data_IF_687154041024
#
_entry.id   IF_687154041024
#
_cell.length_a   1.000
_cell.length_b   1.000
_cell.length_c   1.000
_cell.angle_alpha   90.00
_cell.angle_beta   90.00
_cell.angle_gamma   90.00
#
_symmetry.space_group_name_H-M   'P 1'
#
loop_
_entity.id
_entity.type
_entity.pdbx_description
1 polymer ?
#
# COMPACT_ATOMS: atom_id res chain seq x y z
N UNK A 1 -11.62 15.13 22.81
CA UNK A 1 -10.20 15.52 22.06
C UNK A 1 -11.15 14.86 21.00
N UNK A 2 -10.73 16.29 19.53
CA UNK A 2 -11.12 15.70 18.00
C UNK A 2 -10.88 14.14 17.80
N UNK A 3 -11.38 13.72 16.98
CA UNK A 3 -10.74 12.45 16.57
C UNK A 3 -9.67 12.42 15.77
N UNK A 4 -9.32 13.28 14.95
CA UNK A 4 -8.05 13.30 15.05
C UNK A 4 -6.62 14.08 15.52
N UNK A 5 -7.15 14.23 16.80
CA UNK A 5 -6.03 14.67 17.69
C UNK A 5 -5.72 13.14 18.24
N UNK A 6 -7.03 12.69 19.10
CA UNK A 6 -6.63 10.99 19.32
C UNK A 6 -6.44 10.55 18.39
N UNK A 7 -6.10 10.56 17.29
CA UNK A 7 -5.94 9.76 15.91
C UNK A 7 -4.34 10.15 15.40
N UNK A 8 -3.27 11.19 15.90
CA UNK A 8 -2.06 11.82 16.24
C UNK A 8 -2.03 12.13 14.74
N UNK A 9 -3.39 12.61 14.17
CA UNK A 9 -3.36 13.00 12.89
C UNK A 9 -2.54 14.22 12.91
N UNK A 10 -2.96 15.38 13.95
CA UNK A 10 -2.76 16.89 14.11
C UNK A 10 -1.40 16.66 15.15
N UNK A 11 -0.41 16.54 15.52
CA UNK A 11 0.39 15.83 16.43
C UNK A 11 1.80 16.29 15.98
N UNK A 12 2.97 17.04 16.44
CA UNK A 12 4.34 16.96 15.72
C UNK A 12 5.13 15.88 15.88
N UNK A 13 4.23 14.55 15.71
CA UNK A 13 4.52 13.11 15.47
C UNK A 13 4.51 12.52 14.25
N UNK A 14 4.10 13.52 13.54
CA UNK A 14 3.04 13.03 11.89
C UNK A 14 4.05 13.37 10.73
N UNK A 15 4.75 13.30 9.85
CA UNK A 15 5.31 13.81 8.93
C UNK A 15 4.66 14.68 8.44
N UNK A 16 5.25 15.83 8.01
CA UNK A 16 3.77 16.90 6.88
C UNK A 16 3.87 16.30 5.47
N UNK A 17 2.69 15.52 5.26
CA UNK A 17 2.86 15.49 3.54
C UNK A 17 2.63 16.41 2.63
N UNK A 18 2.61 17.70 2.41
CA UNK A 18 3.38 19.03 1.55
C UNK A 18 3.88 19.80 1.53
N UNK A 19 5.03 19.23 2.08
CA UNK A 19 6.29 20.15 1.78
C UNK A 19 6.31 20.93 0.39
N UNK A 20 6.02 22.01 0.44
CA UNK A 20 6.16 22.84 -0.98
C UNK A 20 7.96 22.08 -1.39
N UNK A 21 8.01 21.37 -2.49
CA UNK A 21 9.04 21.44 -3.11
C UNK A 21 9.96 23.03 -3.51
N UNK A 22 11.34 22.34 -3.04
CA UNK A 22 11.85 23.70 -3.31
C UNK A 22 12.44 24.02 -4.35
N UNK A 23 12.79 23.01 -5.07
CA UNK A 23 13.39 23.14 -6.37
C UNK A 23 12.39 23.57 -7.50
N UNK A 24 13.18 25.08 -8.02
CA UNK A 24 12.72 25.18 -9.03
C UNK A 24 12.87 24.42 -10.32
N UNK A 25 11.38 24.70 -11.06
CA UNK A 25 11.30 23.07 -11.92
C UNK A 25 12.31 24.18 -12.97
N UNK A 26 12.38 25.30 -13.50
CA UNK A 26 13.25 25.74 -14.30
C UNK A 26 15.02 25.21 -13.97
N UNK A 27 15.32 25.31 -12.88
CA UNK A 27 16.44 24.66 -12.33
C UNK A 27 17.21 23.32 -12.70
N UNK A 28 15.72 22.39 -12.55
CA UNK A 28 16.03 20.71 -12.93
C UNK A 28 17.37 19.74 -12.04
N UNK A 29 17.04 18.62 -12.50
CA UNK A 29 17.92 18.04 -11.62
C UNK A 29 19.26 17.58 -12.55
N UNK A 30 19.89 18.49 -13.37
CA UNK A 30 21.04 18.43 -14.19
C UNK A 30 22.29 17.05 -13.56
N UNK A 31 22.61 16.48 -14.47
CA UNK A 31 23.46 15.64 -14.02
C UNK A 31 22.84 14.23 -13.46
N UNK A 32 21.33 14.49 -13.33
CA UNK A 32 20.68 13.16 -12.65
C UNK A 32 19.98 12.46 -14.13
N UNK A 33 19.89 11.00 -13.62
CA UNK A 33 19.64 10.32 -14.81
C UNK A 33 18.56 8.99 -14.45
N UNK A 34 17.33 8.72 -14.66
CA UNK A 34 16.67 7.87 -14.24
C UNK A 34 16.26 6.82 -14.92
N UNK A 35 16.39 5.47 -14.75
CA UNK A 35 16.65 4.41 -15.56
C UNK A 35 16.03 3.30 -15.00
N UNK A 36 14.44 3.41 -15.19
CA UNK A 36 13.58 2.00 -14.86
C UNK A 36 13.38 1.26 -15.62
N UNK A 37 14.06 1.22 -16.53
CA UNK A 37 14.32 -0.65 -18.09
C UNK A 37 15.56 -1.05 -17.51
N UNK A 38 16.20 -2.05 -18.25
CA UNK A 38 17.16 -2.69 -18.56
C UNK A 38 17.00 -2.26 -20.17
N UNK A 39 18.40 -2.61 -20.69
CA UNK A 39 18.22 -2.37 -21.90
C UNK A 39 17.43 -2.60 -23.45
N UNK A 40 16.38 -3.16 -22.36
CA UNK A 40 15.02 -3.44 -23.17
C UNK A 40 13.88 -3.21 -22.07
N UNK A 41 12.49 -3.11 -22.54
CA UNK A 41 11.59 -3.27 -21.69
C UNK A 41 11.43 -4.92 -21.22
N UNK A 42 11.12 -5.13 -19.52
CA UNK A 42 11.35 -6.40 -19.08
C UNK A 42 9.96 -6.60 -18.33
N UNK A 43 8.83 -7.42 -18.70
CA UNK A 43 7.74 -7.90 -17.51
C UNK A 43 8.61 -9.16 -17.04
N UNK A 44 8.28 -9.24 -15.95
CA UNK A 44 8.53 -9.83 -14.58
C UNK A 44 7.76 -11.45 -14.88
N UNK A 45 7.12 -11.18 -14.84
CA UNK A 45 5.78 -11.98 -15.26
C UNK A 45 6.16 -13.32 -16.46
N UNK A 46 6.68 -12.10 -17.41
CA UNK A 46 6.75 -13.08 -19.16
C UNK A 46 8.26 -13.56 -19.07
N UNK A 47 9.33 -12.82 -18.64
CA UNK A 47 10.66 -13.10 -18.53
C UNK A 47 11.55 -13.86 -17.50
N UNK A 48 12.46 -15.01 -18.48
CA UNK A 48 13.20 -15.92 -17.80
C UNK A 48 13.89 -15.34 -16.30
N UNK A 49 13.87 -15.60 -15.34
CA UNK A 49 14.58 -14.83 -14.59
C UNK A 49 16.26 -15.11 -14.99
N UNK A 50 16.70 -15.55 -15.89
CA UNK A 50 17.88 -15.89 -15.80
C UNK A 50 18.53 -14.93 -16.79
N UNK A 51 17.81 -14.67 -17.56
CA UNK A 51 17.96 -13.27 -18.88
C UNK A 51 17.76 -12.09 -18.16
N UNK A 52 17.15 -11.47 -17.36
CA UNK A 52 17.19 -10.61 -16.57
C UNK A 52 18.00 -10.47 -15.49
N UNK A 53 19.09 -11.38 -14.99
CA UNK A 53 19.93 -11.82 -14.45
C UNK A 53 21.09 -11.47 -15.26
N UNK A 54 21.13 -11.93 -16.54
CA UNK A 54 22.01 -11.76 -17.76
C UNK A 54 22.15 -10.12 -17.74
N UNK A 55 20.85 -9.83 -18.61
CA UNK A 55 20.88 -8.26 -18.44
C UNK A 55 21.13 -7.25 -17.84
N UNK A 56 21.23 -7.17 -16.37
CA UNK A 56 21.67 -6.54 -15.50
C UNK A 56 22.96 -6.54 -15.32
N UNK A 57 23.36 -8.36 -14.62
CA UNK A 57 24.47 -8.22 -14.95
C UNK A 57 25.86 -7.27 -15.82
N UNK A 58 25.01 -7.59 -17.00
CA UNK A 58 26.02 -7.20 -17.99
C UNK A 58 25.89 -5.19 -18.01
N UNK A 59 24.57 -4.63 -18.11
CA UNK A 59 25.14 -3.13 -17.52
C UNK A 59 25.69 -2.98 -16.27
N UNK A 60 25.54 -4.11 -15.01
CA UNK A 60 26.66 -3.70 -14.06
C UNK A 60 27.95 -3.51 -14.14
N UNK A 61 28.41 -4.57 -14.83
CA UNK A 61 29.37 -4.68 -15.36
C UNK A 61 30.32 -4.05 -16.40
N UNK A 62 29.38 -2.85 -17.37
CA UNK A 62 29.90 -1.69 -17.68
C UNK A 62 29.62 -0.74 -17.13
N UNK A 63 29.70 -0.76 -15.91
CA UNK A 63 30.01 0.99 -14.94
C UNK A 63 31.64 0.78 -14.45
N UNK A 64 31.84 1.92 -15.10
CA UNK A 64 33.43 2.24 -15.09
C UNK A 64 34.00 1.94 -13.64
N UNK A 65 35.00 1.01 -13.35
CA UNK A 65 35.70 1.11 -12.17
C UNK A 65 35.83 2.25 -11.18
N UNK A 66 36.09 3.50 -11.56
CA UNK A 66 36.47 4.93 -11.24
C UNK A 66 35.01 5.18 -10.54
N UNK A 67 33.54 4.76 -11.03
CA UNK A 67 32.34 5.15 -10.19
C UNK A 67 32.02 4.00 -9.32
N UNK A 68 31.38 4.85 -8.33
CA UNK A 68 30.26 4.81 -7.47
C UNK A 68 29.21 3.57 -7.62
N UNK A 69 29.38 2.86 -7.04
CA UNK A 69 28.16 1.63 -7.39
C UNK A 69 27.35 1.43 -5.64
N UNK A 70 26.17 2.27 -5.43
CA UNK A 70 25.39 1.66 -4.03
C UNK A 70 23.84 0.91 -4.33
N UNK A 71 24.02 -0.23 -3.95
CA UNK A 71 23.07 -1.19 -4.37
C UNK A 71 22.37 -0.44 -2.73
N UNK A 72 20.62 -0.74 -2.81
CA UNK A 72 19.58 -0.21 -1.66
C UNK A 72 18.74 -1.16 -1.58
N UNK A 73 18.26 -1.65 -0.50
CA UNK A 73 16.99 -2.46 -0.19
C UNK A 73 16.50 -1.81 1.31
N UNK A 74 15.02 -2.13 1.30
CA UNK A 74 13.96 -1.57 2.25
C UNK A 74 13.14 -3.32 3.15
N UNK A 75 13.47 -3.31 3.85
CA UNK A 75 12.86 -4.54 4.47
C UNK A 75 11.61 -4.24 5.26
N UNK A 76 11.02 -5.38 5.95
CA UNK A 76 9.88 -4.77 6.83
C UNK A 76 9.89 -5.92 7.60
N UNK A 77 9.89 -6.76 8.67
CA UNK A 77 9.44 -8.11 9.13
C UNK A 77 7.62 -7.81 9.70
N UNK A 78 7.28 -9.31 10.21
CA UNK A 78 6.09 -9.66 10.79
C UNK A 78 5.91 -8.37 11.86
N UNK A 79 6.73 -8.40 12.54
CA UNK A 79 6.47 -7.50 13.74
C UNK A 79 6.71 -6.26 13.69
N UNK A 80 6.20 -5.77 11.84
CA UNK A 80 6.07 -4.57 11.49
C UNK A 80 7.97 -3.39 11.84
N UNK A 81 9.03 -4.19 12.52
CA UNK A 81 9.77 -3.54 12.04
C UNK A 81 10.55 -3.35 10.67
N UNK A 82 11.03 -2.10 10.51
CA UNK A 82 11.59 -2.03 9.22
C UNK A 82 12.98 -1.36 9.46
N UNK A 83 14.00 -1.67 8.02
CA UNK A 83 14.87 -1.26 8.24
C UNK A 83 15.68 -1.08 6.83
N UNK A 84 16.59 -0.54 6.49
CA UNK A 84 17.35 -0.30 4.89
C UNK A 84 18.95 -0.26 5.19
N UNK A 85 19.28 -1.62 4.32
CA UNK A 85 20.26 -1.94 3.67
C UNK A 85 21.13 -0.94 2.60
N UNK A 86 22.23 -0.84 2.84
CA UNK A 86 22.93 -0.45 1.44
C UNK A 86 24.28 -0.71 1.67
N UNK A 87 24.74 -0.98 0.65
CA UNK A 87 26.20 -1.55 -0.01
C UNK A 87 26.47 -0.74 -1.25
N UNK A 88 27.94 0.30 -0.64
CA UNK A 88 28.35 0.79 -1.50
C UNK A 88 29.85 0.21 -2.07
N UNK A 89 30.19 0.24 -3.13
CA UNK A 89 31.54 -0.07 -3.45
C UNK A 89 32.22 1.29 -4.11
N UNK A 90 33.12 1.26 -3.43
CA UNK A 90 34.01 2.61 -4.10
C UNK A 90 35.16 2.09 -5.01
N UNK A 91 35.76 2.91 -5.80
CA UNK A 91 37.58 2.56 -6.32
C UNK A 91 38.21 1.49 -5.23
N UNK A 92 38.31 2.24 -4.04
CA UNK A 92 38.99 2.41 -2.69
C UNK A 92 38.74 1.25 -1.71
N UNK A 93 37.72 1.22 -1.36
CA UNK A 93 36.88 0.21 -0.57
C UNK A 93 35.31 0.03 -1.03
N UNK A 94 34.72 -0.93 0.13
CA UNK A 94 33.27 -1.17 0.29
C UNK A 94 33.03 -1.12 1.36
N UNK A 95 31.93 -0.46 1.95
CA UNK A 95 31.11 0.02 2.64
C UNK A 95 29.52 -0.53 2.94
N UNK A 96 29.64 -1.47 4.03
CA UNK A 96 27.95 -1.89 4.41
C UNK A 96 27.40 -1.33 5.80
N UNK A 97 26.03 -0.37 5.17
CA UNK A 97 25.63 -0.01 5.99
C UNK A 97 23.87 -0.71 6.64
N UNK A 98 23.63 -1.18 7.78
CA UNK A 98 22.24 -1.11 7.66
C UNK A 98 22.06 0.10 8.91
N UNK A 99 20.49 0.01 8.58
CA UNK A 99 19.52 1.01 9.24
C UNK A 99 18.40 0.63 9.86
N UNK A 100 18.18 0.86 11.44
CA UNK A 100 16.88 0.78 11.80
C UNK A 100 15.94 2.33 11.59
N UNK A 101 14.66 1.51 10.73
CA UNK A 101 13.62 2.37 10.26
C UNK A 101 12.63 2.73 11.47
N UNK A 102 11.80 3.27 11.62
CA UNK A 102 10.80 3.83 12.51
C UNK A 102 9.86 2.22 12.42
N UNK A 103 9.52 1.66 13.25
CA UNK A 103 8.06 0.71 13.30
C UNK A 103 6.86 1.01 12.78
N UNK A 104 6.32 0.05 11.97
CA UNK A 104 5.31 0.64 10.44
C UNK A 104 5.70 1.25 9.54
N UNK A 105 6.65 1.32 9.47
CA UNK A 105 7.19 2.29 8.17
C UNK A 105 7.44 1.32 7.02
N UNK A 106 7.07 1.60 6.05
CA UNK A 106 6.50 0.94 4.38
C UNK A 106 7.81 0.70 4.12
N UNK A 107 7.94 -0.18 2.92
CA UNK A 107 8.67 -0.95 2.58
C UNK A 107 9.18 0.24 1.59
N UNK A 108 8.16 0.79 0.73
CA UNK A 108 8.85 1.70 -0.02
C UNK A 108 8.79 3.00 0.45
N UNK A 109 9.14 3.68 1.84
CA UNK A 109 9.51 4.46 2.11
C UNK A 109 11.34 3.55 3.17
N UNK A 110 11.48 2.92 3.04
CA UNK A 110 12.69 1.85 3.63
C UNK A 110 13.50 2.00 2.68
N UNK A 111 12.92 2.14 1.33
CA UNK A 111 13.65 1.89 0.35
C UNK A 111 14.18 3.21 -0.04
N UNK A 112 13.31 4.57 -0.13
CA UNK A 112 13.80 5.81 0.15
C UNK A 112 14.63 6.25 0.70
N UNK A 113 14.68 5.94 2.34
CA UNK A 113 15.45 5.82 3.10
C UNK A 113 16.77 5.32 3.06
N UNK A 114 16.96 4.31 2.02
CA UNK A 114 18.07 3.38 2.10
C UNK A 114 19.05 4.70 0.86
N UNK A 115 18.37 4.91 -0.35
CA UNK A 115 18.59 5.60 -1.03
C UNK A 115 19.42 7.17 -0.62
N UNK A 116 18.22 7.66 0.31
CA UNK A 116 19.11 9.21 1.10
C UNK A 116 20.33 8.54 2.26
N UNK A 117 20.17 7.30 2.65
CA UNK A 117 21.53 7.10 3.39
C UNK A 117 23.09 6.74 2.52
N UNK A 118 22.63 5.87 1.55
CA UNK A 118 23.59 5.76 0.27
C UNK A 118 24.01 7.10 -0.19
N UNK A 119 23.26 8.10 -0.46
CA UNK A 119 24.01 9.21 -1.14
C UNK A 119 24.46 10.52 -0.56
N UNK A 120 24.23 9.98 1.49
CA UNK A 120 24.66 11.00 2.28
C UNK A 120 26.06 10.23 2.78
N UNK A 121 26.26 8.71 2.73
CA UNK A 121 27.17 8.33 2.78
C UNK A 121 28.65 8.47 1.95
N UNK A 122 28.73 9.32 0.69
CA UNK A 122 29.32 9.64 -0.21
C UNK A 122 29.61 10.84 -0.40
N UNK A 123 28.98 11.86 0.46
CA UNK A 123 29.28 13.38 0.38
C UNK A 123 30.49 13.88 0.31
N UNK A 124 31.44 13.28 1.52
CA UNK A 124 32.73 13.04 1.28
C UNK A 124 33.62 12.38 0.18
N UNK A 125 33.12 11.51 -0.51
CA UNK A 125 33.84 11.07 -1.64
C UNK A 125 34.52 12.26 -2.40
N UNK A 126 35.71 11.72 -2.96
CA UNK A 126 36.30 12.48 -3.59
C UNK A 126 37.08 11.53 -5.30
N UNK A 127 36.93 12.08 -6.31
CA UNK A 127 37.85 11.78 -7.81
C UNK A 127 37.14 10.21 -8.06
N UNK A 128 35.37 10.60 -8.22
CA UNK A 128 34.79 9.76 -8.96
C UNK A 128 34.40 10.53 -10.35
N UNK A 129 33.44 10.04 -11.37
CA UNK A 129 33.24 10.55 -12.34
C UNK A 129 31.47 10.50 -11.98
N UNK A 130 30.82 9.52 -11.83
CA UNK A 130 29.77 8.44 -11.70
C UNK A 130 29.13 7.72 -10.58
N UNK A 131 27.85 8.28 -10.20
CA UNK A 131 27.21 7.42 -9.04
C UNK A 131 26.11 6.77 -9.53
N UNK A 132 26.22 5.67 -9.38
CA UNK A 132 25.20 4.79 -9.83
C UNK A 132 24.39 3.73 -8.72
N UNK A 133 23.28 4.37 -8.42
CA UNK A 133 22.20 3.47 -7.41
C UNK A 133 21.34 2.59 -8.24
N UNK A 134 21.75 1.61 -7.70
CA UNK A 134 20.85 -0.05 -7.99
C UNK A 134 20.11 -0.65 -6.95
N UNK A 135 19.05 0.31 -7.52
CA UNK A 135 17.74 -0.19 -6.78
C UNK A 135 16.38 -1.48 -7.41
N UNK A 136 16.13 -2.08 -6.54
CA UNK A 136 15.08 -3.28 -6.86
C UNK A 136 14.15 -2.37 -7.25
N UNK A 137 13.62 -1.89 -6.10
CA UNK A 137 12.54 -1.10 -6.26
C UNK A 137 12.21 0.46 -7.40
N UNK A 138 11.91 -0.11 -8.62
CA UNK A 138 10.98 0.52 -9.93
C UNK A 138 10.10 1.52 -9.13
N UNK A 139 9.28 1.04 -8.17
CA UNK A 139 8.52 2.41 -7.56
C UNK A 139 9.08 3.68 -7.04
N UNK A 140 10.02 3.11 -6.17
CA UNK A 140 10.95 4.45 -5.69
C UNK A 140 11.42 5.57 -7.02
N UNK A 141 12.51 4.82 -8.10
CA UNK A 141 12.49 5.58 -8.87
C UNK A 141 11.82 6.04 -9.92
N UNK A 142 11.06 5.30 -10.00
CA UNK A 142 9.56 6.14 -10.57
C UNK A 142 9.23 7.86 -9.88
N UNK A 143 8.61 7.43 -8.76
CA UNK A 143 8.36 8.05 -7.52
C UNK A 143 9.55 9.66 -7.78
N UNK A 144 10.89 9.17 -7.48
CA UNK A 144 11.54 10.39 -7.86
C UNK A 144 11.79 11.36 -8.92
N UNK A 145 11.91 9.76 -9.93
CA UNK A 145 11.64 10.68 -11.48
C UNK A 145 10.64 11.62 -11.63
N UNK A 146 9.37 11.65 -11.16
CA UNK A 146 8.35 12.42 -10.84
C UNK A 146 8.55 13.72 -10.15
N UNK A 147 9.76 14.48 -9.88
CA UNK A 147 10.07 15.11 -8.85
C UNK A 147 9.43 15.84 -8.53
N UNK A 148 8.62 17.03 -10.01
CA UNK A 148 7.66 18.15 -9.57
C UNK A 148 6.72 17.53 -8.67
N UNK A 149 6.21 16.55 -8.46
CA UNK A 149 4.90 15.93 -7.69
C UNK A 149 5.39 15.28 -6.56
N UNK A 150 6.67 15.43 -5.85
CA UNK A 150 7.01 15.00 -4.67
C UNK A 150 6.72 15.85 -3.64
N UNK A 151 6.26 15.75 -2.60
CA UNK A 151 6.16 16.65 -1.51
C UNK A 151 6.27 15.81 -0.21
N UNK A 152 7.10 14.53 0.23
CA UNK A 152 7.27 14.35 1.20
C UNK A 152 9.00 14.53 1.67
N UNK A 153 9.24 14.17 3.19
CA UNK A 153 10.66 15.26 3.94
C UNK A 153 11.53 14.15 3.08
N UNK A 154 11.74 12.69 3.08
CA UNK A 154 12.58 12.00 2.70
C UNK A 154 12.99 12.16 0.97
N UNK A 155 12.06 11.83 0.22
CA UNK A 155 11.98 11.90 -1.20
C UNK A 155 12.74 13.75 -1.10
N UNK A 156 12.59 14.85 -0.61
CA UNK A 156 12.93 16.06 -1.14
C UNK A 156 13.98 16.18 -0.22
N UNK A 157 14.69 15.46 0.37
CA UNK A 157 15.94 15.63 1.13
C UNK A 157 16.54 14.78 -0.12
N UNK A 158 16.57 13.03 -0.40
CA UNK A 158 16.85 12.73 -1.60
C UNK A 158 17.01 13.28 -2.86
N UNK A 159 16.46 14.47 -3.54
CA UNK A 159 15.93 15.76 -4.37
C UNK A 159 16.79 16.67 -4.05
N UNK A 160 17.30 16.93 -2.94
CA UNK A 160 19.08 17.91 -2.49
C UNK A 160 19.74 17.27 -2.57
N UNK A 161 19.97 16.14 -1.90
CA UNK A 161 21.23 15.50 -2.34
C UNK A 161 21.55 15.10 -3.85
N UNK A 162 20.58 14.49 -4.54
CA UNK A 162 21.06 14.15 -6.21
C UNK A 162 21.48 15.39 -6.83
N UNK A 163 20.68 16.87 -6.81
CA UNK A 163 20.74 17.92 -6.67
C UNK A 163 22.58 18.31 -6.71
N UNK A 164 23.18 18.16 -5.14
CA UNK A 164 24.48 18.55 -4.61
C UNK A 164 25.26 18.08 -5.72
N UNK A 165 25.42 16.31 -5.80
CA UNK A 165 25.85 15.70 -6.44
C UNK A 165 26.22 15.83 -7.70
N UNK A 166 24.85 15.90 -8.22
CA UNK A 166 24.45 16.07 -9.99
C UNK A 166 25.33 17.71 -10.42
N UNK A 167 26.09 18.39 -9.88
CA UNK A 167 26.29 19.49 -9.87
C UNK A 167 27.85 19.24 -10.47
N UNK A 168 28.40 18.10 -9.90
CA UNK A 168 30.08 17.91 -10.49
C UNK A 168 29.84 16.37 -10.85
N UNK A 169 29.74 15.46 -10.62
CA UNK A 169 29.05 13.98 -10.90
C UNK A 169 27.75 13.72 -11.46
N UNK A 170 28.21 12.39 -12.73
CA UNK A 170 26.77 11.93 -13.33
C UNK A 170 26.00 11.00 -12.04
N UNK A 171 24.70 11.43 -11.74
CA UNK A 171 23.98 10.42 -10.64
C UNK A 171 23.27 9.89 -11.74
N UNK A 172 22.97 8.29 -11.52
CA UNK A 172 22.11 7.33 -12.45
C UNK A 172 21.42 6.50 -11.20
N UNK A 173 19.98 6.65 -11.21
CA UNK A 173 19.01 6.18 -10.39
C UNK A 173 18.85 4.74 -11.39
N UNK A 174 19.56 3.49 -11.58
CA UNK A 174 19.15 2.60 -12.43
C UNK A 174 18.40 0.83 -11.52
N UNK A 175 17.20 0.42 -12.03
CA UNK A 175 16.36 -0.45 -11.79
C UNK A 175 17.01 -1.71 -11.80
N UNK A 176 17.16 -2.48 -11.03
CA UNK A 176 17.56 -3.95 -11.26
C UNK A 176 16.72 -5.11 -10.32
N UNK A 177 16.47 -5.81 -11.53
CA UNK A 177 15.70 -7.04 -11.28
C UNK A 177 15.65 -7.97 -9.52
N UNK A 178 15.31 -7.71 -8.93
CA UNK A 178 15.00 -8.36 -7.70
C UNK A 178 14.83 -10.11 -7.85
N UNK A 179 15.52 -10.86 -6.69
CA UNK A 179 15.52 -12.67 -6.81
C UNK A 179 16.17 -13.00 -7.86
N UNK A 180 17.08 -12.16 -8.53
CA UNK A 180 18.02 -13.33 -9.14
C UNK A 180 19.37 -13.48 -8.87
N UNK A 181 19.32 -13.15 -7.84
CA UNK A 181 21.04 -13.91 -7.64
C UNK A 181 22.39 -12.10 -7.48
N UNK A 182 21.82 -11.24 -7.82
CA UNK A 182 22.57 -10.02 -7.93
C UNK A 182 23.24 -9.92 -6.36
N UNK A 183 24.76 -10.25 -6.81
CA UNK A 183 25.50 -10.41 -5.49
C UNK A 183 25.16 -8.73 -4.69
N UNK A 184 25.55 -7.55 -5.28
CA UNK A 184 25.24 -6.32 -4.48
C UNK A 184 24.16 -6.42 -3.93
N UNK A 185 22.68 -6.76 -4.57
CA UNK A 185 21.57 -6.69 -4.42
C UNK A 185 21.23 -7.04 -2.94
N UNK A 186 21.63 -8.73 -2.92
CA UNK A 186 21.80 -9.61 -2.17
C UNK A 186 22.00 -9.77 -1.02
N UNK A 187 23.41 -8.34 -0.83
CA UNK A 187 24.37 -7.97 0.34
C UNK A 187 23.42 -7.22 0.64
N UNK A 188 23.00 -5.81 0.13
CA UNK A 188 21.81 -4.82 0.45
C UNK A 188 20.20 -5.51 1.49
N UNK A 189 19.51 -6.44 0.67
CA UNK A 189 18.64 -7.28 1.10
C UNK A 189 19.04 -7.63 2.64
N UNK A 190 20.33 -8.61 2.65
CA UNK A 190 20.65 -8.69 4.14
C UNK A 190 20.50 -8.07 4.91
N UNK A 191 21.57 -6.65 4.31
CA UNK A 191 21.86 -5.61 5.49
C UNK A 191 19.89 -4.73 5.99
N UNK A 192 19.43 -4.67 4.90
CA UNK A 192 18.42 -4.21 5.38
C UNK A 192 17.31 -5.15 6.42
N UNK A 193 17.08 -6.61 6.04
CA UNK A 193 16.34 -7.57 7.19
C UNK A 193 17.35 -7.49 8.31
N UNK A 194 18.97 -7.57 8.29
CA UNK A 194 19.45 -7.06 9.75
C UNK A 194 19.40 -5.51 10.30
N UNK A 195 18.96 -4.80 9.73
CA UNK A 195 18.64 -3.58 10.36
C UNK A 195 17.35 -3.39 10.58
N UNK A 196 16.65 -4.46 10.65
CA UNK A 196 14.81 -4.52 11.25
C UNK A 196 14.99 -4.94 13.03
N UNK A 197 16.29 -5.51 12.79
CA UNK A 197 16.38 -6.35 14.43
C UNK A 197 17.53 -5.26 15.45
N UNK A 198 17.93 -3.91 14.58
CA UNK A 198 18.65 -2.80 15.12
C UNK A 198 18.01 -2.24 16.77
N UNK A 199 18.21 -1.63 17.60
CA UNK A 199 17.77 -0.76 18.22
C UNK A 199 17.54 0.12 17.62
N UNK A 200 16.21 0.96 18.03
CA UNK A 200 15.53 2.06 17.59
C UNK A 200 16.20 3.76 18.33
N UNK A 201 17.48 3.90 17.89
CA UNK A 201 18.08 5.22 18.17
C UNK A 201 17.51 6.52 18.55
N UNK A 202 16.41 6.41 17.76
CA UNK A 202 15.43 7.79 18.03
C UNK A 202 13.63 7.42 17.65
N UNK A 203 12.65 7.71 17.74
CA UNK A 203 11.93 7.37 17.64
C UNK A 203 11.20 8.66 16.49
N UNK A 204 11.66 8.28 14.66
CA UNK A 204 11.32 9.54 13.44
C UNK A 204 10.20 9.20 13.24
N UNK A 205 9.23 10.28 13.49
CA UNK A 205 7.80 10.59 13.22
C UNK A 205 7.62 9.38 11.92
N UNK A 206 6.44 8.62 11.82
CA UNK A 206 5.71 7.96 10.39
C UNK A 206 5.03 9.34 9.94
N UNK A 207 4.91 8.74 8.73
CA UNK A 207 3.82 9.43 7.60
C UNK A 207 2.35 9.07 7.81
N UNK A 208 1.42 10.06 7.41
CA UNK A 208 0.05 10.38 7.21
C UNK A 208 -0.34 8.82 6.79
N UNK A 209 0.07 8.64 5.83
CA UNK A 209 -0.14 7.21 4.92
C UNK A 209 -0.01 5.87 5.90
N UNK A 210 1.06 6.03 6.22
CA UNK A 210 1.35 4.93 7.49
C UNK A 210 1.03 4.66 8.42
N UNK A 211 0.44 6.27 9.38
CA UNK A 211 -0.44 6.03 10.20
C UNK A 211 -1.96 5.53 9.70
N UNK A 212 -2.53 5.91 8.96
CA UNK A 212 -4.02 5.70 7.79
C UNK A 212 -3.93 4.28 7.90
N UNK A 213 -2.84 3.44 7.23
CA UNK A 213 -2.25 2.05 7.06
C UNK A 213 -2.75 1.27 8.69
N UNK A 214 -1.94 1.65 9.22
CA UNK A 214 -1.79 0.76 10.35
C UNK A 214 -3.35 0.60 11.43
N UNK A 215 -4.25 2.02 11.20
CA UNK A 215 -5.39 2.09 11.60
C UNK A 215 -6.57 1.64 10.88
N UNK A 216 -6.36 1.32 9.36
CA UNK A 216 -7.20 0.85 8.02
C UNK A 216 -7.03 -0.92 8.81
N UNK A 217 -5.79 -1.20 9.07
CA UNK A 217 -5.42 -2.44 9.49
C UNK A 217 -5.66 -3.14 10.65
N UNK A 218 -5.91 -2.20 11.85
CA UNK A 218 -6.72 -2.67 13.05
C UNK A 218 -8.71 -2.84 12.87
N UNK A 219 -8.69 -2.01 12.23
CA UNK A 219 -10.22 -1.70 12.07
C UNK A 219 -10.59 -3.08 10.62
N UNK A 220 -9.69 -3.25 9.86
CA UNK A 220 -10.28 -4.45 9.35
C UNK A 220 -10.17 -5.65 9.76
N UNK A 221 -8.91 -5.95 10.79
CA UNK A 221 -8.62 -6.96 11.90
C UNK A 221 -10.61 -6.94 12.77
N UNK A 222 -10.93 -5.89 13.12
CA UNK A 222 -12.07 -6.02 14.09
C UNK A 222 -13.44 -6.29 12.80
N UNK A 223 -13.38 -5.94 11.82
CA UNK A 223 -14.44 -6.02 11.39
C UNK A 223 -14.41 -7.89 10.50
N UNK A 224 -13.31 -8.64 10.63
CA UNK A 224 -13.14 -9.42 10.00
C UNK A 224 -13.80 -10.59 11.61
N UNK A 225 -14.26 -9.96 12.40
CA UNK A 225 -14.76 -10.27 13.70
C UNK A 225 -16.34 -9.88 13.54
N UNK A 226 -17.05 -10.88 12.79
CA UNK A 226 -18.12 -10.77 12.80
C UNK A 226 -19.39 -10.13 14.05
N UNK A 227 -20.23 -8.96 13.99
CA UNK A 227 -20.63 -8.23 14.94
C UNK A 227 -21.09 -9.58 15.58
N UNK A 228 -21.72 -9.46 16.70
CA UNK A 228 -22.58 -10.12 17.50
C UNK A 228 -24.28 -10.19 16.95
N UNK A 229 -24.63 -10.03 15.84
CA UNK A 229 -26.26 -10.26 15.44
C UNK A 229 -25.21 -11.32 14.25
N UNK A 230 -27.14 -11.93 14.72
CA UNK A 230 -27.19 -13.48 14.22
C UNK A 230 -26.83 -13.59 12.33
N UNK A 231 -26.87 -12.15 12.26
CA UNK A 231 -26.71 -12.37 10.33
C UNK A 231 -25.15 -12.85 10.46
N UNK A 232 -24.09 -12.31 10.92
CA UNK A 232 -23.01 -12.13 10.91
C UNK A 232 -22.09 -13.32 11.52
N UNK A 233 -22.92 -14.32 11.82
CA UNK A 233 -22.69 -15.53 12.73
C UNK A 233 -22.50 -16.92 12.03
N UNK A 234 -22.95 -17.05 10.60
CA UNK A 234 -22.54 -17.20 9.39
C UNK A 234 -22.20 -17.47 8.13
N UNK A 235 -21.48 -16.02 8.10
CA UNK A 235 -21.00 -15.67 6.81
C UNK A 235 -20.36 -14.29 7.09
N UNK A 236 -19.27 -14.30 6.68
CA UNK A 236 -18.56 -12.96 6.43
C UNK A 236 -19.41 -11.66 6.51
N UNK A 237 -19.30 -10.67 7.58
CA UNK A 237 -20.01 -9.30 6.68
C UNK A 237 -19.78 -9.01 5.60
N UNK A 238 -21.14 -8.66 4.90
CA UNK A 238 -21.18 -8.87 3.80
C UNK A 238 -20.81 -9.97 2.37
N UNK A 239 -20.85 -11.20 2.82
CA UNK A 239 -21.31 -12.19 2.05
C UNK A 239 -22.69 -12.58 1.00
N UNK A 240 -22.47 -12.12 -0.02
CA UNK A 240 -23.97 -12.75 -0.57
C UNK A 240 -24.41 -14.33 -0.38
N UNK A 241 -25.55 -14.51 -0.19
CA UNK A 241 -25.99 -15.52 0.00
C UNK A 241 -25.92 -16.44 -1.72
N UNK A 242 -25.33 -17.85 -1.25
CA UNK A 242 -24.95 -18.44 -2.36
C UNK A 242 -25.86 -18.85 -2.98
N UNK A 243 -26.60 -18.29 -3.55
CA UNK A 243 -28.09 -18.69 -4.44
C UNK A 243 -28.19 -18.88 -6.00
N UNK A 244 -28.40 -20.11 -6.53
CA UNK A 244 -28.07 -20.09 -7.92
C UNK A 244 -28.95 -19.08 -8.75
N UNK A 245 -29.05 -17.86 -8.01
CA UNK A 245 -29.97 -16.72 -9.06
C UNK A 245 -28.85 -15.70 -9.60
N UNK A 246 -29.52 -15.01 -10.44
CA UNK A 246 -28.73 -13.71 -10.43
C UNK A 246 -27.77 -12.76 -9.79
N UNK A 247 -26.90 -11.92 -9.91
CA UNK A 247 -26.59 -10.89 -8.80
C UNK A 247 -27.13 -9.97 -8.56
N UNK A 248 -28.26 -9.37 -9.08
CA UNK A 248 -29.49 -8.58 -9.12
C UNK A 248 -30.25 -9.00 -7.97
N UNK A 249 -31.14 -10.33 -8.49
CA UNK A 249 -32.18 -10.70 -7.32
C UNK A 249 -30.97 -11.15 -6.09
N UNK A 250 -29.38 -12.14 -5.64
CA UNK A 250 -28.86 -12.38 -4.96
C UNK A 250 -29.25 -10.79 -4.09
N UNK A 251 -28.67 -9.52 -4.44
CA UNK A 251 -29.01 -8.23 -3.99
C UNK A 251 -29.94 -7.67 -3.21
N UNK A 252 -31.57 -8.26 -4.14
CA UNK A 252 -32.38 -7.53 -3.70
C UNK A 252 -32.49 -9.07 -2.61
N UNK A 253 -32.50 -10.08 -2.35
CA UNK A 253 -32.35 -11.03 -1.00
C UNK A 253 -32.25 -10.54 -0.37
N UNK A 254 -30.79 -10.33 -0.41
CA UNK A 254 -29.76 -10.20 0.83
C UNK A 254 -30.08 -8.83 1.68
N UNK A 255 -30.63 -7.54 1.06
CA UNK A 255 -31.34 -6.64 1.28
C UNK A 255 -32.34 -6.73 2.20
N UNK A 256 -33.27 -7.19 1.30
CA UNK A 256 -34.70 -7.80 2.39
C UNK A 256 -34.36 -8.09 3.44
N UNK A 257 -33.64 -9.03 3.82
CA UNK A 257 -33.50 -10.14 4.93
C UNK A 257 -32.68 -9.23 5.90
N UNK A 258 -31.93 -8.22 5.42
CA UNK A 258 -31.19 -7.03 6.33
C UNK A 258 -31.79 -6.24 6.17
N UNK A 259 -32.83 -5.68 5.93
CA UNK A 259 -33.77 -4.56 6.13
C UNK A 259 -33.15 -3.07 5.50
N UNK A 260 -32.39 -3.75 4.24
CA UNK A 260 -31.87 -2.65 3.15
C UNK A 260 -32.44 -2.24 2.00
N UNK A 261 -33.53 -3.06 1.58
CA UNK A 261 -33.95 -2.35 0.78
C UNK A 261 -34.13 -1.15 0.37
N UNK A 262 -34.33 -0.35 -0.65
CA UNK A 262 -34.61 1.11 -0.72
C UNK A 262 -35.81 1.71 -0.24
N UNK A 263 -36.80 0.46 -0.18
CA UNK A 263 -38.59 0.53 0.20
C UNK A 263 -38.97 0.47 1.80
N UNK A 264 -37.49 0.17 2.28
CA UNK A 264 -37.24 0.38 3.92
C UNK A 264 -36.79 1.82 4.41
N UNK A 265 -37.44 2.49 5.44
CA UNK A 265 -37.13 3.33 6.14
C UNK A 265 -36.46 3.26 7.38
N UNK A 266 -36.00 4.11 8.21
CA UNK A 266 -35.55 3.93 9.80
C UNK A 266 -36.19 4.88 10.50
N UNK A 267 -36.86 3.95 11.66
CA UNK A 267 -38.08 4.95 12.48
C UNK A 267 -37.46 4.30 14.37
N UNK A 268 -37.39 5.24 14.93
CA UNK A 268 -37.37 4.80 16.42
C UNK A 268 -36.21 3.87 16.24
N UNK A 269 -34.84 3.63 15.74
CA UNK A 269 -33.80 2.74 16.02
C UNK A 269 -34.30 1.30 15.21
N UNK A 270 -35.23 1.27 14.70
CA UNK A 270 -35.26 -0.03 13.94
C UNK A 270 -35.63 0.41 12.36
N UNK A 271 -35.67 -0.37 11.12
CA UNK A 271 -35.99 -0.85 10.32
C UNK A 271 -37.43 -1.11 9.94
N UNK A 272 -37.48 -0.59 8.90
CA UNK A 272 -39.30 -0.50 9.02
C UNK A 272 -39.42 -0.26 7.76
N UNK A 273 -40.44 -1.24 7.10
CA UNK A 273 -41.17 -1.17 5.66
C UNK A 273 -42.66 -0.30 5.89
N UNK A 274 -42.86 0.68 4.95
CA UNK A 274 -43.93 1.62 5.16
C UNK A 274 -45.95 0.78 5.30
N UNK A 275 -45.98 -0.69 4.65
CA UNK A 275 -47.36 -0.82 5.17
C UNK A 275 -46.39 -3.01 4.82
N UNK A 276 -46.86 -4.06 5.54
CA UNK A 276 -47.14 -5.30 5.60
C UNK A 276 -48.15 -5.77 4.28
N UNK A 277 -47.40 -5.91 3.58
CA UNK A 277 -48.06 -6.40 1.89
C UNK A 277 -49.49 -7.15 2.53
N UNK A 278 -48.87 -7.74 4.18
CA UNK A 278 -50.32 -9.68 4.08
C UNK A 278 -51.05 -8.90 4.62
N UNK A 279 -50.56 -8.24 6.26
CA UNK A 279 -51.58 -7.93 7.20
C UNK A 279 -51.99 -6.55 6.89
N UNK A 280 -51.48 -5.37 6.40
CA UNK A 280 -51.86 -4.10 6.23
C UNK A 280 -50.96 -3.44 7.37
N UNK A 281 -49.89 -3.78 8.45
CA UNK A 281 -49.54 -3.40 9.43
C UNK A 281 -48.69 -1.87 8.90
N UNK A 282 -49.03 -1.19 9.85
CA UNK A 282 -48.12 -0.32 8.96
C UNK A 282 -46.50 0.20 10.04
N UNK A 283 -45.86 0.27 9.71
CA UNK A 283 -44.30 0.51 10.02
C UNK A 283 -43.57 -1.16 10.08
N UNK A 284 -44.06 -1.86 9.53
CA UNK A 284 -43.69 -3.50 9.50
C UNK A 284 -42.19 -4.00 9.44
N UNK A 285 -41.34 -4.41 10.40
CA UNK A 285 -40.28 -4.68 10.46
C UNK A 285 -40.37 -5.75 9.71
N UNK A 286 -38.69 -6.06 8.97
CA UNK A 286 -38.45 -7.31 8.42
C UNK A 286 -38.97 -8.55 8.75
N UNK A 287 -38.71 -8.62 10.25
CA UNK A 287 -39.12 -9.82 11.38
C UNK A 287 -40.54 -9.97 11.03
N UNK A 288 -41.10 -8.69 10.90
CA UNK A 288 -42.72 -8.68 11.07
C UNK A 288 -43.17 -9.54 9.98
N UNK A 289 -42.93 -9.25 8.42
CA UNK A 289 -43.02 -9.63 7.42
C UNK A 289 -42.99 -10.94 7.42
N UNK A 290 -41.65 -11.22 7.63
CA UNK A 290 -41.55 -12.87 7.71
C UNK A 290 -41.88 -13.80 8.32
N UNK A 291 -42.41 -13.39 9.90
CA UNK A 291 -43.26 -13.89 10.73
C UNK A 291 -44.37 -14.09 9.67
N UNK A 292 -45.32 -13.15 9.79
CA UNK A 292 -46.47 -13.01 9.05
C UNK A 292 -46.97 -13.93 7.71
N UNK A 293 -46.04 -14.04 6.98
CA UNK A 293 -45.28 -14.47 5.97
C UNK A 293 -45.47 -16.39 6.57
N UNK A 294 -45.00 -16.79 7.29
CA UNK A 294 -44.83 -18.14 7.96
C UNK A 294 -43.22 -18.26 6.91
N UNK A 295 -42.73 -17.19 6.70
CA UNK A 295 -41.21 -17.72 6.37
C UNK A 295 -40.58 -17.14 6.71
N UNK A 296 -39.41 -18.19 7.12
CA UNK A 296 -38.30 -18.03 7.28
C UNK A 296 -36.77 -17.82 7.08
N UNK A 297 -35.40 -17.24 7.80
CA UNK A 297 -34.44 -17.22 7.15
C UNK A 297 -33.80 -18.46 5.93
N UNK A 298 -34.16 -19.75 6.56
CA UNK A 298 -34.02 -20.93 5.56
C UNK A 298 -34.50 -20.93 4.56
N UNK A 299 -35.69 -20.54 4.67
CA UNK A 299 -36.45 -20.26 3.20
C UNK A 299 -35.76 -19.63 2.18
N UNK A 300 -35.15 -18.49 2.43
CA UNK A 300 -34.01 -18.04 1.58
C UNK A 300 -33.36 -19.04 0.72
N UNK A 301 -32.65 -19.82 2.04
CA UNK A 301 -32.01 -20.90 1.28
C UNK A 301 -32.19 -21.85 0.56
N UNK A 302 -33.35 -22.31 1.07
CA UNK A 302 -34.34 -23.41 0.39
C UNK A 302 -35.33 -23.56 -0.62
N UNK A 303 -35.46 -22.14 -0.59
CA UNK A 303 -36.30 -21.78 -1.69
C UNK A 303 -36.18 -19.95 -2.26
N UNK A 304 -35.51 -20.08 -2.50
CA UNK A 304 -34.81 -18.37 -3.61
C UNK A 304 -35.82 -18.25 -4.13
N UNK A 305 -36.86 -18.96 -5.12
CA UNK A 305 -37.30 -18.24 -6.36
C UNK A 305 -39.02 -17.74 -5.73
N UNK A 306 -39.42 -18.26 -4.58
CA UNK A 306 -40.52 -17.88 -3.53
C UNK A 306 -40.38 -17.16 -2.89
N UNK A 307 -38.98 -16.00 -2.19
CA UNK A 307 -38.95 -15.09 -1.99
C UNK A 307 -38.98 -13.89 -2.84
N UNK A 308 -38.21 -14.16 -4.02
CA UNK A 308 -38.14 -13.08 -4.58
C UNK A 308 -39.20 -12.91 -5.56
N UNK A 309 -40.35 -13.65 -5.70
CA UNK A 309 -41.41 -13.34 -6.84
C UNK A 309 -42.18 -13.00 -5.76
N UNK A 310 -42.15 -13.05 -4.61
CA UNK A 310 -43.05 -12.48 -3.30
C UNK A 310 -42.46 -10.67 -3.36
N UNK A 311 -41.24 -10.65 -3.08
CA UNK A 311 -40.78 -9.08 -3.74
C UNK A 311 -40.90 -8.35 -4.82
N UNK A 312 -41.17 -9.31 -5.90
CA UNK A 312 -41.69 -8.43 -7.20
C UNK A 312 -42.82 -8.00 -7.03
N UNK A 313 -44.16 -8.99 -6.37
CA UNK A 313 -45.75 -9.22 -6.27
C UNK A 313 -45.61 -7.48 -5.43
N UNK A 314 -45.22 -7.77 -4.14
CA UNK A 314 -45.06 -6.79 -3.29
C UNK A 314 -44.35 -5.34 -4.01
N UNK A 315 -43.95 -5.18 -4.65
CA UNK A 315 -43.31 -3.81 -5.16
C UNK A 315 -42.23 -3.74 -3.91
N UNK A 316 -41.32 -4.53 -3.69
CA UNK A 316 -40.10 -4.21 -2.56
C UNK A 316 -39.67 -4.63 -3.45
N UNK A 317 -38.79 -4.51 -4.28
CA UNK A 317 -37.77 -4.76 -4.86
C UNK A 317 -37.45 -3.64 -5.31
N UNK A 318 -35.75 -3.34 -5.28
CA UNK A 318 -35.10 -1.87 -5.52
C UNK A 318 -35.48 -1.77 -7.57
N UNK A 319 -36.14 -0.51 -7.16
CA UNK A 319 -36.47 -0.48 -8.81
C UNK A 319 -35.30 -0.25 -10.01
N UNK A 320 -35.46 -0.77 -10.76
CA UNK A 320 -33.89 -0.52 -11.70
C UNK A 320 -34.03 1.27 -12.21
#
# INVERSE_FOLDING_TARGET
MSLATELNLISREVECHSLKNCINPSEGLLGVFFHTELQQAVNKADTVPALMKQMALQLINEIPGVDIQIYTDGSKNEENQSGSGIYIKTPREVRKIKLRNPDNCSVFRSELLAIEAGLEAILNENNYRAVWILSDSRSSIQHLKDWNNVGDRTSISILKLLRHIGVDHEVHLQWIPSHVDIYGNEVADNLAKQGTAEPLCSAPSLTFDEIYSIRKNKDLKTWRVPPSHDWYKRSSPGGSIGLSCDRADQTALSRFVSGHLRSCSFSHGNKVFPVCAKCGVASASPEHILSCLRLSRETFETDPLLALDFLRVSGLMDGV
#
